data_IF_955674252169
#
_entry.id   IF_955674252169
#
_cell.length_a   1.000
_cell.length_b   1.000
_cell.length_c   1.000
_cell.angle_alpha   90.00
_cell.angle_beta   90.00
_cell.angle_gamma   90.00
#
_symmetry.space_group_name_H-M   'P 1'
#
loop_
_entity.id
_entity.type
_entity.pdbx_description
1 polymer ?
#
# COMPACT_ATOMS: atom_id res chain seq x y z
N UNK A 1 26.17 -5.63 6.46
CA UNK A 1 24.57 -5.78 6.76
C UNK A 1 23.77 -4.77 7.43
N UNK A 2 22.66 -4.10 6.44
CA UNK A 2 21.36 -2.83 7.19
C UNK A 2 21.08 -2.83 8.44
N UNK A 3 21.09 -4.17 8.71
CA UNK A 3 20.69 -4.26 10.30
C UNK A 3 21.45 -3.72 11.71
N UNK A 4 22.73 -3.74 11.27
CA UNK A 4 23.84 -3.10 12.21
C UNK A 4 23.97 -1.38 11.79
N UNK A 5 23.60 -0.82 10.82
CA UNK A 5 23.12 0.74 10.88
C UNK A 5 22.31 1.04 11.58
N UNK A 6 20.98 0.62 10.96
CA UNK A 6 19.67 0.57 11.65
C UNK A 6 20.00 0.46 13.37
N UNK A 7 20.14 -0.59 14.32
CA UNK A 7 20.75 -0.97 15.60
C UNK A 7 21.25 0.44 15.84
N UNK A 8 22.81 0.70 15.24
CA UNK A 8 23.33 1.86 15.61
C UNK A 8 22.47 3.63 15.65
N UNK A 9 21.67 3.74 14.53
CA UNK A 9 21.10 4.93 14.29
C UNK A 9 19.73 4.99 15.62
N UNK A 10 19.70 3.64 15.98
CA UNK A 10 18.60 3.87 17.40
C UNK A 10 19.53 3.51 19.12
N UNK A 11 20.71 3.45 18.99
CA UNK A 11 21.48 3.57 19.78
C UNK A 11 21.73 2.12 20.61
N UNK A 12 20.92 1.11 19.80
CA UNK A 12 20.54 -0.25 20.75
C UNK A 12 21.67 -1.54 20.73
N UNK A 13 21.72 -2.08 21.45
CA UNK A 13 22.67 -3.05 21.64
C UNK A 13 22.42 -4.30 20.02
N UNK A 14 23.99 -4.02 19.18
CA UNK A 14 23.80 -4.78 18.10
C UNK A 14 23.83 -6.27 17.94
N UNK A 15 22.25 -6.67 18.57
CA UNK A 15 21.96 -7.82 18.44
C UNK A 15 20.65 -8.25 17.78
N UNK A 16 20.37 -9.52 16.93
CA UNK A 16 19.13 -9.34 16.23
C UNK A 16 19.24 -11.18 16.33
N UNK A 17 17.82 -11.36 15.56
CA UNK A 17 17.54 -12.64 15.22
C UNK A 17 17.02 -12.62 14.18
N UNK A 18 17.33 -13.33 13.22
CA UNK A 18 16.81 -13.83 11.84
C UNK A 18 16.02 -15.17 11.93
N UNK A 19 14.75 -15.31 11.70
CA UNK A 19 13.67 -16.38 11.47
C UNK A 19 14.02 -16.65 9.95
N UNK A 20 14.26 -17.86 9.54
CA UNK A 20 13.43 -18.31 8.32
C UNK A 20 13.03 -19.13 8.14
N UNK A 21 12.50 -19.61 6.46
CA UNK A 21 12.08 -21.33 6.80
C UNK A 21 12.73 -21.82 6.32
N UNK A 22 12.60 -23.18 6.00
CA UNK A 22 12.92 -24.49 5.30
C UNK A 22 13.36 -24.41 3.54
N UNK A 23 13.16 -23.12 3.31
CA UNK A 23 12.64 -23.06 2.00
C UNK A 23 14.15 -23.84 1.03
N UNK A 24 14.38 -24.42 0.13
CA UNK A 24 15.76 -24.79 -0.83
C UNK A 24 16.33 -23.60 -1.57
N UNK A 25 16.07 -22.63 -1.55
CA UNK A 25 17.02 -21.49 -1.66
C UNK A 25 17.42 -20.77 -0.75
N UNK A 26 17.31 -21.49 0.83
CA UNK A 26 18.03 -20.41 1.68
C UNK A 26 19.40 -21.64 2.09
N UNK A 27 19.97 -20.46 2.40
CA UNK A 27 21.79 -21.66 2.47
C UNK A 27 21.96 -22.11 3.51
N UNK A 28 22.40 -23.22 3.17
CA UNK A 28 22.64 -24.90 4.27
C UNK A 28 23.47 -24.01 5.12
N UNK A 29 24.57 -23.58 4.88
CA UNK A 29 25.32 -22.87 5.91
C UNK A 29 25.03 -21.73 6.27
N UNK A 30 24.92 -21.21 7.93
CA UNK A 30 24.41 -19.98 8.69
C UNK A 30 25.30 -18.65 7.88
N UNK A 31 24.35 -17.92 8.20
CA UNK A 31 24.44 -17.06 7.66
C UNK A 31 25.92 -16.07 8.96
N UNK A 32 26.56 -15.87 8.89
CA UNK A 32 27.65 -15.37 9.24
C UNK A 32 27.48 -13.50 9.47
N UNK A 33 26.95 -13.19 10.35
CA UNK A 33 26.54 -11.13 10.59
C UNK A 33 28.47 -10.35 10.59
N UNK A 34 29.23 -10.33 9.99
CA UNK A 34 30.64 -10.18 9.79
C UNK A 34 30.78 -9.07 11.12
N UNK A 35 31.95 -9.48 11.83
CA UNK A 35 31.94 -8.31 13.33
C UNK A 35 30.89 -8.00 13.79
N UNK A 36 29.51 -9.03 13.41
CA UNK A 36 28.28 -8.88 15.11
C UNK A 36 27.84 -10.28 15.26
N UNK A 37 28.80 -11.14 16.31
CA UNK A 37 28.41 -12.72 16.58
C UNK A 37 26.98 -12.56 17.53
N UNK A 38 26.28 -11.72 17.94
CA UNK A 38 25.25 -11.59 18.30
C UNK A 38 24.23 -11.31 17.70
N UNK A 39 24.39 -11.50 15.78
CA UNK A 39 23.22 -11.10 14.91
C UNK A 39 23.28 -12.85 14.91
N UNK A 40 22.30 -13.35 15.10
CA UNK A 40 21.71 -14.96 14.80
C UNK A 40 21.11 -15.21 14.01
N UNK A 41 21.02 -16.46 13.08
CA UNK A 41 20.30 -16.68 12.38
C UNK A 41 19.83 -18.35 13.17
N UNK A 42 18.52 -18.62 13.14
CA UNK A 42 17.82 -19.46 12.73
C UNK A 42 16.62 -19.97 12.37
N UNK A 43 16.65 -21.74 11.78
CA UNK A 43 15.58 -22.19 10.96
C UNK A 43 14.37 -22.56 11.68
N UNK A 44 13.30 -22.12 11.36
CA UNK A 44 12.25 -23.27 11.44
C UNK A 44 12.21 -24.46 11.52
N UNK A 45 11.11 -25.07 12.18
CA UNK A 45 11.36 -26.82 12.40
C UNK A 45 10.76 -27.38 10.73
N UNK A 46 10.93 -28.26 10.24
CA UNK A 46 10.07 -28.82 9.14
C UNK A 46 8.50 -28.58 9.30
N UNK A 47 7.84 -28.15 8.23
CA UNK A 47 6.75 -28.54 7.90
C UNK A 47 5.70 -27.54 8.87
N UNK A 48 6.29 -26.66 9.61
CA UNK A 48 6.15 -25.46 10.52
C UNK A 48 6.21 -24.13 10.10
N UNK A 49 6.28 -24.05 8.95
CA UNK A 49 5.98 -22.28 8.17
C UNK A 49 4.59 -21.58 8.25
N UNK A 50 3.21 -22.12 7.61
CA UNK A 50 2.30 -21.59 7.87
C UNK A 50 1.56 -21.54 9.12
N UNK A 51 1.98 -22.30 10.26
CA UNK A 51 1.86 -22.26 11.56
C UNK A 51 2.24 -21.27 12.75
N UNK A 52 3.46 -21.01 12.51
CA UNK A 52 4.12 -19.85 13.08
C UNK A 52 5.55 -19.06 12.72
N UNK A 53 5.64 -19.28 11.26
CA UNK A 53 6.22 -18.05 10.43
C UNK A 53 5.68 -16.43 10.56
N UNK A 54 6.45 -16.17 11.21
CA UNK A 54 6.00 -14.57 11.47
C UNK A 54 5.17 -13.47 10.00
N UNK A 55 5.77 -13.99 9.21
CA UNK A 55 5.46 -12.88 7.67
C UNK A 55 3.75 -13.89 7.62
N UNK A 56 3.42 -15.18 7.80
CA UNK A 56 2.21 -15.82 6.72
C UNK A 56 1.59 -15.73 8.23
N UNK A 57 1.70 -15.00 9.85
CA UNK A 57 0.75 -14.69 10.53
C UNK A 57 0.10 -13.30 10.45
N UNK A 58 -0.41 -12.96 9.30
CA UNK A 58 -1.47 -12.04 8.68
C UNK A 58 -0.43 -10.40 8.35
N UNK A 59 0.76 -10.58 8.22
CA UNK A 59 1.67 -9.78 8.00
C UNK A 59 0.97 -9.20 6.45
N UNK A 60 1.58 -10.48 5.40
CA UNK A 60 1.65 -10.87 4.27
C UNK A 60 -0.03 -10.73 3.95
N UNK A 61 -1.07 -10.90 4.00
CA UNK A 61 -2.30 -10.75 4.29
C UNK A 61 -2.42 -9.28 4.04
N UNK A 62 -2.16 -8.78 5.38
CA UNK A 62 -2.43 -6.85 5.83
C UNK A 62 -1.84 -5.78 4.51
N UNK A 63 -0.56 -6.89 4.17
CA UNK A 63 0.54 -5.98 2.81
C UNK A 63 -0.64 -5.90 1.21
N UNK A 64 -1.27 -7.08 1.07
CA UNK A 64 -1.74 -7.83 0.04
C UNK A 64 -2.96 -6.92 0.03
N UNK A 65 -3.84 -6.77 1.19
CA UNK A 65 -5.10 -6.08 1.04
C UNK A 65 -4.51 -4.86 0.95
N UNK A 66 -3.46 -3.91 1.91
CA UNK A 66 -3.20 -2.74 1.26
C UNK A 66 -3.32 -1.87 0.03
N UNK A 67 -2.33 -3.29 -0.73
CA UNK A 67 -2.16 -3.37 -1.90
C UNK A 67 -2.92 -3.04 -2.80
N UNK A 68 -4.61 -3.99 -2.73
CA UNK A 68 -5.23 -3.86 -3.36
C UNK A 68 -5.97 -2.69 -3.46
N UNK A 69 -6.22 -2.18 -2.21
CA UNK A 69 -7.37 -0.99 -2.01
C UNK A 69 -6.23 0.55 -2.92
N UNK A 70 -4.77 0.10 -2.72
CA UNK A 70 -4.15 1.02 -3.39
C UNK A 70 -4.32 1.16 -4.58
N UNK A 71 -4.40 -0.10 -5.69
CA UNK A 71 -4.17 -0.44 -6.87
C UNK A 71 -5.69 0.10 -7.43
N UNK A 72 -7.01 -0.22 -6.63
CA UNK A 72 -8.11 0.15 -6.78
C UNK A 72 -8.04 1.74 -6.79
N UNK A 73 -7.71 2.54 -5.84
CA UNK A 73 -7.65 3.75 -5.83
C UNK A 73 -7.15 4.66 -7.19
N UNK A 74 -5.84 4.14 -7.30
CA UNK A 74 -5.11 4.50 -8.67
C UNK A 74 -5.62 4.55 -9.96
N UNK A 75 -6.23 2.72 -10.37
CA UNK A 75 -7.94 2.58 -11.30
C UNK A 75 -8.40 3.67 -11.44
N UNK A 76 -9.25 4.02 -9.92
CA UNK A 76 -10.36 5.00 -10.22
C UNK A 76 -9.65 6.57 -10.23
N UNK A 77 -8.71 6.95 -9.57
CA UNK A 77 -7.99 7.94 -10.00
C UNK A 77 -7.37 8.04 -11.47
N UNK A 78 -7.26 7.15 -12.15
CA UNK A 78 -7.09 7.47 -13.55
C UNK A 78 -8.39 7.54 -14.43
N UNK A 79 -9.39 7.10 -14.26
CA UNK A 79 -11.07 7.62 -14.17
C UNK A 79 -11.55 8.94 -13.79
N UNK A 80 -11.08 9.89 -13.60
CA UNK A 80 -11.26 10.79 -13.40
C UNK A 80 -10.87 11.98 -14.50
N UNK A 81 -11.95 12.51 -14.72
CA UNK A 81 -12.22 13.50 -16.11
C UNK A 81 -12.34 12.29 -17.44
N UNK A 82 -12.03 11.65 -17.69
CA UNK A 82 -12.23 10.60 -18.38
C UNK A 82 -13.77 10.00 -18.99
N UNK A 83 -13.92 10.01 -20.26
CA UNK A 83 -15.48 10.24 -20.65
C UNK A 83 -16.07 8.86 -20.61
N UNK A 84 -14.98 7.78 -20.86
CA UNK A 84 -16.01 6.34 -21.33
C UNK A 84 -14.98 5.73 -20.59
N UNK A 85 -15.19 5.50 -18.96
CA UNK A 85 -14.56 5.41 -17.70
C UNK A 85 -14.74 3.73 -17.86
N UNK A 86 -13.65 2.89 -18.29
CA UNK A 86 -13.36 1.62 -18.37
C UNK A 86 -12.39 1.08 -17.71
N UNK A 87 -12.17 0.35 -17.00
CA UNK A 87 -11.16 -0.33 -16.11
C UNK A 87 -10.31 -1.30 -16.72
N UNK A 88 -10.89 -1.79 -17.28
CA UNK A 88 -9.46 -2.67 -18.47
C UNK A 88 -8.66 -1.19 -19.28
N UNK A 89 -9.24 0.12 -19.52
CA UNK A 89 -8.17 0.96 -19.74
C UNK A 89 -7.48 1.64 -19.29
N UNK A 90 -8.07 1.35 -17.86
CA UNK A 90 -7.34 2.40 -16.56
C UNK A 90 -6.34 1.30 -15.85
N UNK A 91 -6.53 0.36 -15.92
CA UNK A 91 -5.54 -0.89 -15.53
C UNK A 91 -4.50 -0.81 -16.39
N UNK A 92 -4.78 -1.10 -18.18
CA UNK A 92 -3.63 -0.81 -19.21
C UNK A 92 -2.51 0.07 -18.56
N UNK A 93 -2.95 0.77 -18.16
CA UNK A 93 -2.74 2.43 -18.20
C UNK A 93 -1.44 2.35 -16.64
N UNK A 94 -2.01 0.75 -15.75
CA UNK A 94 -0.85 0.76 -14.50
C UNK A 94 0.48 0.12 -15.06
N UNK A 95 1.57 0.71 -14.58
CA UNK A 95 2.87 0.14 -15.15
C UNK A 95 3.75 -0.22 -13.61
N UNK A 96 5.08 -0.60 -14.09
CA UNK A 96 5.83 -1.57 -12.95
C UNK A 96 6.22 -0.46 -11.76
N UNK A 97 6.46 1.12 -11.92
CA UNK A 97 6.71 1.99 -11.42
C UNK A 97 5.43 2.53 -10.42
N UNK A 98 4.66 2.55 -11.19
CA UNK A 98 2.99 2.52 -10.34
C UNK A 98 3.06 1.63 -8.69
N UNK A 99 3.40 0.22 -9.88
CA UNK A 99 3.10 -0.98 -8.80
C UNK A 99 4.18 -1.09 -7.40
N UNK A 100 5.75 -0.41 -7.62
CA UNK A 100 6.33 -0.98 -6.94
C UNK A 100 5.67 0.52 -6.26
N UNK A 101 5.47 1.69 -6.79
CA UNK A 101 5.28 2.53 -5.59
C UNK A 101 3.99 2.12 -4.49
N UNK A 102 2.73 1.82 -5.18
CA UNK A 102 1.67 1.15 -4.45
C UNK A 102 2.22 0.00 -2.96
N UNK A 103 3.27 -0.69 -3.86
CA UNK A 103 3.64 -1.75 -2.97
C UNK A 103 4.75 -1.14 -1.69
N UNK A 104 5.28 0.02 -1.92
CA UNK A 104 5.82 0.24 -0.85
C UNK A 104 5.39 1.64 0.21
N UNK A 105 4.10 2.17 -0.89
CA UNK A 105 3.02 3.25 0.38
C UNK A 105 2.10 2.08 0.83
N UNK A 106 2.10 0.79 0.18
CA UNK A 106 1.41 -0.10 1.09
C UNK A 106 1.96 -0.59 2.80
N UNK A 107 3.29 -0.53 2.46
CA UNK A 107 4.04 -1.13 3.56
C UNK A 107 4.33 -0.36 4.35
N UNK A 108 4.72 0.98 4.18
CA UNK A 108 4.86 2.34 4.72
C UNK A 108 3.91 2.63 5.60
N UNK A 109 2.35 2.07 5.61
CA UNK A 109 1.03 2.39 5.98
C UNK A 109 0.74 1.20 7.09
N UNK A 110 1.49 0.03 6.87
CA UNK A 110 1.40 -1.13 7.76
C UNK A 110 1.47 -0.91 9.32
N UNK A 111 0.51 -0.71 10.39
CA UNK A 111 0.41 -0.55 11.63
C UNK A 111 1.33 -1.03 12.38
N UNK A 112 2.94 -1.03 12.82
CA UNK A 112 3.40 -1.64 13.73
C UNK A 112 2.75 -3.16 15.02
N UNK A 113 1.93 -3.00 14.99
CA UNK A 113 1.08 -3.58 15.88
C UNK A 113 0.68 -5.10 14.91
N UNK A 114 0.77 -4.18 13.38
CA UNK A 114 0.64 -5.97 12.59
C UNK A 114 1.68 -6.56 13.07
N UNK A 115 3.03 -6.67 12.79
CA UNK A 115 4.21 -6.87 12.82
C UNK A 115 4.47 -7.41 14.15
N UNK A 116 4.08 -7.08 15.40
CA UNK A 116 4.10 -7.58 16.63
C UNK A 116 2.67 -8.63 17.18
N UNK A 117 1.72 -8.78 16.25
CA UNK A 117 0.53 -9.48 16.81
C UNK A 117 1.23 -10.70 15.85
N UNK A 118 2.01 -10.39 14.83
CA UNK A 118 2.43 -11.98 14.03
C UNK A 118 3.23 -13.18 14.77
N UNK A 119 4.12 -12.55 15.58
CA UNK A 119 5.12 -13.37 16.18
C UNK A 119 4.17 -14.02 17.30
N UNK A 120 3.44 -13.54 17.95
CA UNK A 120 2.63 -14.56 19.17
C UNK A 120 2.18 -16.00 19.09
N UNK A 121 2.36 -16.80 17.51
CA UNK A 121 2.25 -18.23 17.59
C UNK A 121 3.79 -18.41 18.10
N UNK A 122 4.80 -17.86 17.67
CA UNK A 122 6.59 -17.91 18.01
C UNK A 122 6.53 -17.65 19.50
N UNK A 123 6.11 -16.59 19.51
CA UNK A 123 6.70 -16.13 20.88
C UNK A 123 5.28 -15.71 21.42
N UNK A 124 4.53 -16.58 22.40
CA UNK A 124 3.09 -16.00 23.08
C UNK A 124 3.14 -14.93 24.00
N UNK A 125 4.17 -14.67 24.79
CA UNK A 125 4.40 -13.29 25.75
C UNK A 125 4.87 -12.53 25.08
N UNK A 126 4.88 -12.42 23.62
CA UNK A 126 6.10 -10.82 22.75
C UNK A 126 5.49 -9.83 22.86
N UNK A 127 4.12 -9.48 23.52
CA UNK A 127 3.39 -8.00 23.84
C UNK A 127 3.41 -7.89 25.22
N UNK A 128 3.68 -8.78 26.28
CA UNK A 128 3.53 -8.08 27.64
C UNK A 128 5.23 -8.24 27.10
N UNK A 129 5.98 -8.98 26.70
CA UNK A 129 7.59 -8.85 26.76
C UNK A 129 8.06 -6.98 26.44
N UNK A 130 7.32 -6.73 25.44
CA UNK A 130 7.37 -5.38 24.54
C UNK A 130 6.56 -3.95 25.39
N UNK A 131 5.59 -4.36 26.29
CA UNK A 131 5.09 -3.84 27.22
C UNK A 131 5.79 -3.31 28.59
N UNK A 132 6.47 -4.41 28.76
CA UNK A 132 7.69 -4.26 30.05
C UNK A 132 9.00 -3.66 30.19
N UNK A 133 9.44 -3.88 28.46
CA UNK A 133 10.77 -3.56 27.66
C UNK A 133 10.24 -1.61 27.32
N UNK A 134 9.16 -0.62 27.72
CA UNK A 134 8.78 0.11 26.64
C UNK A 134 9.60 1.42 27.23
N UNK A 135 10.09 1.45 28.61
CA UNK A 135 10.72 2.41 29.58
C UNK A 135 12.28 2.25 28.97
N UNK A 136 12.83 1.02 28.86
CA UNK A 136 14.04 0.71 28.75
C UNK A 136 14.45 0.82 26.88
N UNK A 137 13.80 0.78 26.22
CA UNK A 137 13.94 0.92 24.84
C UNK A 137 13.24 2.20 24.00
N UNK A 138 13.66 3.13 23.52
CA UNK A 138 12.72 3.92 23.35
C UNK A 138 12.22 3.80 21.41
N UNK A 139 13.05 3.08 20.88
CA UNK A 139 11.80 2.29 19.92
C UNK A 139 10.73 1.23 19.75
N UNK A 140 10.56 1.35 21.10
CA UNK A 140 9.44 0.36 21.02
C UNK A 140 8.32 1.22 21.31
N UNK A 141 8.64 2.60 21.79
CA UNK A 141 7.40 3.73 22.45
C UNK A 141 6.58 4.05 20.97
N UNK A 142 7.43 3.77 19.88
CA UNK A 142 6.66 4.46 18.80
C UNK A 142 5.12 2.88 18.37
N UNK A 143 5.29 2.16 18.61
CA UNK A 143 4.53 0.55 18.56
C UNK A 143 3.21 0.95 18.89
N UNK A 144 2.73 1.48 19.81
CA UNK A 144 2.07 1.74 20.48
C UNK A 144 0.93 2.93 19.53
N UNK A 145 0.65 2.60 18.24
CA UNK A 145 -0.24 3.35 17.53
C UNK A 145 -2.10 2.08 17.25
N UNK A 146 -2.78 3.24 17.66
CA UNK A 146 -4.46 2.71 17.24
C UNK A 146 -4.69 1.80 16.65
N UNK A 147 -5.50 0.87 15.87
CA UNK A 147 -5.79 -0.07 14.95
C UNK A 147 -6.49 0.79 14.23
N UNK A 148 -6.09 1.98 13.38
CA UNK A 148 -6.76 2.40 12.46
C UNK A 148 -6.91 1.29 11.25
N UNK A 149 -8.16 0.61 11.35
CA UNK A 149 -8.95 0.27 10.22
C UNK A 149 -9.24 0.91 9.31
N UNK A 150 -8.54 1.88 8.76
CA UNK A 150 -8.61 3.35 7.29
C UNK A 150 -9.20 2.69 6.35
N UNK A 151 -9.77 1.56 5.74
CA UNK A 151 -9.96 0.61 4.96
C UNK A 151 -11.41 1.07 4.43
N UNK A 152 -11.35 2.18 3.72
CA UNK A 152 -12.50 3.14 2.93
C UNK A 152 -13.08 2.69 2.20
N UNK A 153 -13.30 1.41 2.63
CA UNK A 153 -13.97 0.55 1.13
C UNK A 153 -15.30 0.90 0.87
N UNK A 154 -16.21 1.43 1.35
CA UNK A 154 -17.14 2.85 0.91
C UNK A 154 -16.68 3.67 -0.07
N UNK A 155 -15.64 4.43 0.20
CA UNK A 155 -14.94 5.19 -0.75
C UNK A 155 -14.88 4.70 -2.19
N UNK A 156 -13.81 3.36 -2.29
CA UNK A 156 -14.24 2.09 -3.03
C UNK A 156 -15.31 2.13 -4.09
N UNK A 157 -16.43 1.19 -3.21
CA UNK A 157 -17.58 1.19 -3.81
C UNK A 157 -18.12 2.63 -4.44
N UNK A 158 -18.07 3.59 -3.82
CA UNK A 158 -18.80 4.81 -4.24
C UNK A 158 -17.70 5.49 -5.58
N UNK A 159 -16.49 5.20 -5.85
CA UNK A 159 -15.64 4.76 -6.76
C UNK A 159 -15.72 4.38 -8.02
N UNK A 160 -16.56 2.94 -8.04
CA UNK A 160 -16.58 1.93 -9.06
C UNK A 160 -18.59 2.06 -9.29
N UNK A 161 -18.83 2.87 -8.38
CA UNK A 161 -20.62 3.09 -8.96
C UNK A 161 -20.14 4.44 -9.92
N UNK A 162 -19.12 5.40 -10.08
CA UNK A 162 -19.14 5.98 -11.27
C UNK A 162 -18.76 5.18 -12.85
N UNK A 163 -18.16 4.45 -12.59
CA UNK A 163 -17.51 3.66 -13.56
C UNK A 163 -18.20 2.83 -14.63
N UNK A 164 -18.08 2.90 -15.91
CA UNK A 164 -19.05 2.48 -16.72
C UNK A 164 -19.46 0.56 -16.82
N UNK A 165 -20.08 0.49 -16.55
CA UNK A 165 -21.20 -1.07 -16.36
C UNK A 165 -21.01 -1.59 -14.72
N UNK A 166 -20.43 -0.78 -14.14
CA UNK A 166 -20.10 -0.93 -12.72
C UNK A 166 -21.47 -0.58 -11.47
N UNK A 167 -22.48 -0.33 -11.86
CA UNK A 167 -23.61 0.11 -11.38
C UNK A 167 -24.17 -1.31 -10.47
N UNK A 168 -24.26 -2.06 -10.66
CA UNK A 168 -24.84 -3.73 -10.07
C UNK A 168 -23.60 -3.62 -8.18
N UNK A 169 -21.91 -3.65 -9.02
CA UNK A 169 -21.51 -3.69 -7.81
C UNK A 169 -21.48 -3.14 -6.16
N UNK A 170 -21.59 -4.52 -5.54
CA UNK A 170 -22.11 -4.47 -3.91
C UNK A 170 -20.39 -4.07 -3.21
N UNK A 171 -21.01 -3.50 -1.57
CA UNK A 171 -19.39 -3.24 -0.82
C UNK A 171 -19.22 -5.19 -0.44
N UNK A 172 -19.24 -6.04 -0.98
CA UNK A 172 -19.26 -7.89 -0.86
C UNK A 172 -18.01 -7.76 -2.36
N UNK A 173 -18.48 -7.41 -3.48
CA UNK A 173 -17.80 -7.42 -4.06
C UNK A 173 -16.30 -6.63 -4.08
N UNK A 174 -16.45 -5.53 -3.37
CA UNK A 174 -15.07 -4.99 -2.95
C UNK A 174 -14.41 -5.47 -1.61
N UNK A 175 -15.09 -5.82 -0.86
CA UNK A 175 -14.33 -6.96 0.30
C UNK A 175 -13.70 -8.33 -0.60
N UNK A 176 -14.33 -8.47 -0.83
CA UNK A 176 -13.75 -10.10 -2.07
C UNK A 176 -12.51 -9.90 -3.20
N UNK A 177 -12.20 -8.27 -4.00
CA UNK A 177 -11.85 -7.49 -4.13
C UNK A 177 -9.96 -7.64 -2.95
N UNK A 178 -10.18 -6.99 -1.96
CA UNK A 178 -9.28 -6.72 -1.17
C UNK A 178 -8.85 -7.67 -0.18
N UNK A 179 -9.58 -8.77 -0.04
CA UNK A 179 -9.41 -9.72 1.25
C UNK A 179 -9.08 -11.28 0.38
N UNK A 180 -9.74 -11.31 -0.87
CA UNK A 180 -10.06 -12.61 -1.87
C UNK A 180 -8.59 -13.88 -1.94
N UNK A 181 -7.76 -13.36 -1.12
CA UNK A 181 -6.34 -14.30 -1.27
C UNK A 181 -6.64 -15.38 0.20
N UNK A 182 -7.44 -15.28 0.70
CA UNK A 182 -7.74 -16.24 2.44
C UNK A 182 -7.78 -17.65 1.67
N UNK A 183 -8.33 -17.96 0.71
CA UNK A 183 -8.28 -19.12 0.22
C UNK A 183 -7.74 -19.67 -1.34
N UNK A 184 -7.24 -19.01 -1.89
CA UNK A 184 -6.08 -18.78 -2.87
C UNK A 184 -4.50 -19.69 -2.74
N UNK A 185 -4.72 -20.81 -2.71
CA UNK A 185 -3.60 -21.64 -3.13
C UNK A 185 -2.85 -20.62 -4.44
N UNK A 186 -1.98 -20.68 -3.82
CA UNK A 186 -0.73 -19.91 -5.00
C UNK A 186 -0.61 -20.51 -6.61
N UNK A 187 -1.44 -20.41 -7.24
CA UNK A 187 -0.92 -20.57 -8.55
C UNK A 187 -0.06 -19.39 -8.99
N UNK A 188 1.21 -19.95 -9.16
CA UNK A 188 2.14 -19.56 -9.45
C UNK A 188 2.03 -19.62 -11.27
N UNK A 189 1.87 -18.18 -11.92
CA UNK A 189 1.85 -18.38 -13.38
C UNK A 189 3.16 -18.32 -13.25
N UNK A 190 3.92 -19.32 -14.42
CA UNK A 190 5.11 -19.81 -15.11
C UNK A 190 5.60 -18.51 -15.79
N UNK A 191 7.03 -18.12 -16.00
CA UNK A 191 7.39 -17.59 -16.84
C UNK A 191 7.45 -17.36 -18.37
N UNK A 192 6.83 -18.65 -18.58
CA UNK A 192 6.47 -18.43 -19.99
C UNK A 192 5.08 -18.04 -20.58
N UNK A 193 4.38 -18.15 -19.16
CA UNK A 193 2.69 -17.76 -19.64
C UNK A 193 2.95 -16.16 -19.41
N UNK A 194 3.79 -15.61 -18.27
CA UNK A 194 4.06 -14.34 -18.22
C UNK A 194 4.47 -13.38 -19.39
N UNK A 195 5.26 -14.07 -20.17
CA UNK A 195 6.30 -13.69 -21.59
C UNK A 195 4.92 -13.90 -22.49
N UNK A 196 4.13 -14.85 -22.22
CA UNK A 196 2.91 -15.29 -23.79
C UNK A 196 2.11 -14.22 -23.63
N UNK A 197 1.57 -13.50 -22.26
CA UNK A 197 0.69 -12.54 -22.15
C UNK A 197 1.28 -10.89 -22.49
N UNK A 198 2.30 -11.02 -22.04
CA UNK A 198 2.86 -9.64 -22.57
C UNK A 198 3.24 -9.18 -24.15
N UNK A 199 3.84 -10.32 -24.88
CA UNK A 199 4.02 -10.38 -26.67
C UNK A 199 2.60 -9.65 -26.92
N UNK A 200 1.53 -10.52 -26.29
CA UNK A 200 0.39 -10.33 -27.23
C UNK A 200 -0.74 -9.34 -27.16
N UNK A 201 0.24 -7.65 -26.46
CA UNK A 201 -0.98 -6.41 -26.27
C UNK A 201 -0.58 -5.23 -26.51
N UNK A 202 0.80 -5.00 -27.67
CA UNK A 202 0.90 -3.73 -28.52
C UNK A 202 0.23 -3.87 -29.58
N UNK A 203 -0.99 -2.83 -29.96
CA UNK A 203 -1.59 -2.34 -31.29
C UNK A 203 -2.23 -0.89 -30.92
N UNK A 204 -1.80 0.40 -31.47
CA UNK A 204 -2.42 1.60 -32.03
C UNK A 204 -3.07 3.07 -30.54
N UNK A 205 -2.20 4.09 -30.70
CA UNK A 205 -2.10 5.42 -30.42
C UNK A 205 -3.21 5.77 -30.87
N UNK A 206 -3.65 6.48 -29.46
CA UNK A 206 -3.40 8.85 -29.51
C UNK A 206 -4.88 9.35 -29.69
N UNK A 207 -4.91 10.44 -29.50
CA UNK A 207 -5.80 11.58 -29.84
C UNK A 207 -7.11 12.15 -29.38
N UNK A 208 -8.13 12.79 -28.96
CA UNK A 208 -7.74 14.26 -28.68
C UNK A 208 -8.96 15.01 -27.96
N UNK A 209 -9.80 15.54 -27.29
CA UNK A 209 -8.75 17.64 -27.38
C UNK A 209 -9.29 18.13 -25.45
N UNK A 210 -10.08 19.46 -25.60
CA UNK A 210 -10.44 20.39 -24.51
C UNK A 210 -11.56 20.42 -24.85
N UNK A 211 -12.06 21.30 -23.39
CA UNK A 211 -12.76 22.68 -23.11
C UNK A 211 -13.28 23.17 -21.81
N UNK A 212 -13.37 24.19 -21.38
CA UNK A 212 -13.34 24.73 -20.08
C UNK A 212 -14.83 25.66 -19.62
N UNK A 213 -15.25 26.16 -18.41
CA UNK A 213 -15.42 27.64 -18.01
C UNK A 213 -15.58 28.28 -16.82
N UNK A 214 -16.04 29.31 -16.39
CA UNK A 214 -15.28 30.40 -15.45
C UNK A 214 -16.13 31.20 -14.63
N UNK A 215 -16.48 31.57 -13.88
CA UNK A 215 -15.78 31.31 -12.13
C UNK A 215 -16.25 32.79 -11.46
N UNK A 216 -16.02 32.55 -10.45
CA UNK A 216 -16.40 33.53 -9.48
C UNK A 216 -15.55 33.42 -7.49
N UNK A 217 -14.66 34.65 -7.02
CA UNK A 217 -14.49 35.23 -5.99
C UNK A 217 -14.42 35.15 -4.68
N UNK A 218 -13.92 34.36 -3.89
CA UNK A 218 -13.89 35.35 -2.33
C UNK A 218 -12.85 34.44 -1.66
N UNK A 219 -11.41 35.03 -1.34
CA UNK A 219 -10.39 34.43 -0.61
C UNK A 219 -9.71 33.27 -0.64
N UNK A 220 -9.39 32.49 -2.00
CA UNK A 220 -9.92 31.32 -1.69
C UNK A 220 -9.06 30.18 -1.09
N UNK A 221 -9.19 29.32 -0.19
CA UNK A 221 -8.13 28.16 -0.34
C UNK A 221 -8.12 27.33 -1.99
N UNK A 222 -7.44 27.24 -2.37
CA UNK A 222 -6.38 26.42 -3.42
C UNK A 222 -7.52 25.05 -3.55
N UNK A 223 -8.34 25.07 -4.42
CA UNK A 223 -9.34 24.01 -4.32
C UNK A 223 -8.89 22.35 -4.36
N UNK A 224 -9.64 21.02 -4.22
CA UNK A 224 -8.79 19.87 -3.61
C UNK A 224 -8.93 19.33 -5.12
N UNK A 225 -9.58 19.61 -5.96
CA UNK A 225 -9.01 19.44 -7.91
C UNK A 225 -7.75 20.35 -8.04
N UNK A 226 -7.84 21.62 -8.00
CA UNK A 226 -6.81 22.61 -8.24
C UNK A 226 -5.56 22.08 -7.88
N UNK A 227 -5.56 21.24 -6.27
CA UNK A 227 -4.41 21.25 -5.96
C UNK A 227 -3.74 19.61 -6.19
N UNK A 228 -4.93 18.74 -6.54
CA UNK A 228 -4.68 17.20 -7.15
C UNK A 228 -3.61 17.90 -8.52
N UNK A 229 -4.41 18.39 -9.34
CA UNK A 229 -3.81 18.97 -10.69
C UNK A 229 -2.04 19.30 -10.85
N UNK A 230 -2.07 19.97 -9.64
CA UNK A 230 -0.88 21.22 -9.20
C UNK A 230 0.18 20.25 -8.65
N UNK A 231 -0.29 19.11 -8.07
CA UNK A 231 0.51 17.76 -7.19
C UNK A 231 1.02 17.05 -8.44
N UNK A 232 0.01 16.85 -9.33
CA UNK A 232 0.37 15.90 -10.43
C UNK A 232 1.36 16.81 -11.64
N UNK A 233 0.94 17.84 -11.80
CA UNK A 233 1.95 18.28 -12.60
C UNK A 233 4.03 18.55 -11.76
N UNK A 234 3.78 18.66 -10.63
CA UNK A 234 4.62 18.92 -9.81
C UNK A 234 5.46 17.81 -9.42
N UNK A 235 4.74 16.19 -9.40
CA UNK A 235 5.23 14.91 -9.79
C UNK A 235 5.71 14.92 -10.94
N UNK A 236 5.14 15.25 -11.84
CA UNK A 236 5.20 15.22 -13.40
C UNK A 236 6.81 15.58 -13.32
N UNK A 237 6.90 16.74 -13.20
CA UNK A 237 8.26 17.98 -13.03
C UNK A 237 9.39 17.07 -11.76
N UNK A 238 9.17 16.91 -11.35
CA UNK A 238 10.36 16.26 -10.06
C UNK A 238 10.47 14.84 -10.38
N UNK A 239 10.41 14.07 -11.64
CA UNK A 239 10.00 12.87 -12.12
C UNK A 239 10.89 13.06 -13.31
N UNK A 240 11.36 14.09 -13.57
CA UNK A 240 12.91 15.09 -15.04
C UNK A 240 13.70 15.31 -14.14
N UNK A 241 13.87 15.52 -12.74
CA UNK A 241 15.13 16.16 -12.03
C UNK A 241 15.74 15.07 -11.87
N UNK A 242 16.99 14.98 -12.05
CA UNK A 242 18.55 14.30 -11.52
C UNK A 242 18.63 14.59 -10.15
N UNK A 243 18.00 15.96 -9.49
CA UNK A 243 18.24 16.11 -7.98
C UNK A 243 17.18 15.54 -7.36
N UNK A 244 15.94 15.26 -7.77
CA UNK A 244 14.65 14.75 -7.30
C UNK A 244 15.01 13.27 -6.65
N UNK A 245 14.85 13.09 -5.17
CA UNK A 245 14.79 11.37 -4.96
C UNK A 245 13.56 11.17 -4.88
N UNK A 246 13.68 9.58 -4.71
CA UNK A 246 12.44 8.63 -4.50
C UNK A 246 11.62 9.20 -2.86
N UNK A 247 11.80 10.01 -2.14
CA UNK A 247 11.22 10.43 -0.56
C UNK A 247 10.38 11.47 -1.41
N UNK A 248 11.42 12.92 -2.04
CA UNK A 248 10.45 13.80 -2.12
C UNK A 248 9.62 13.57 -3.00
N UNK A 249 9.82 12.59 -4.18
CA UNK A 249 8.08 12.49 -4.93
C UNK A 249 6.96 11.63 -4.23
N UNK A 250 7.92 10.82 -3.35
CA UNK A 250 6.77 10.31 -2.64
C UNK A 250 5.93 11.25 -1.68
N UNK A 251 6.83 12.13 -0.79
CA UNK A 251 5.77 13.26 -0.28
C UNK A 251 4.87 13.67 -0.63
N UNK A 252 5.19 14.34 -2.10
CA UNK A 252 4.60 14.77 -3.28
C UNK A 252 3.01 14.40 -3.06
N UNK A 253 3.54 13.00 -4.03
CA UNK A 253 2.25 11.84 -3.90
C UNK A 253 1.28 11.92 -2.55
N UNK A 254 1.70 11.07 -1.58
CA UNK A 254 1.49 11.67 -0.48
C UNK A 254 0.41 12.74 -0.33
N UNK A 255 0.42 14.04 -0.77
CA UNK A 255 0.04 14.90 -1.09
C UNK A 255 -1.24 15.03 -2.05
N UNK A 256 -1.35 14.67 -2.93
CA UNK A 256 -1.88 14.29 -4.35
C UNK A 256 -3.24 13.78 -3.51
N UNK A 257 -2.41 12.73 -2.75
CA UNK A 257 -3.51 11.62 -2.77
C UNK A 257 -4.27 11.97 -1.55
N UNK A 258 -3.93 12.75 -0.12
CA UNK A 258 -4.88 13.87 0.59
C UNK A 258 -5.68 14.55 -0.48
N UNK A 259 -5.17 14.89 -1.34
CA UNK A 259 -6.28 16.44 -2.26
C UNK A 259 -7.47 15.97 -3.13
N UNK A 260 -7.04 14.44 -3.59
CA UNK A 260 -7.50 13.68 -4.10
C UNK A 260 -8.78 12.81 -3.45
N UNK A 261 -8.46 12.48 -1.99
CA UNK A 261 -9.60 12.00 -0.96
C UNK A 261 -10.41 12.63 -0.08
N UNK A 262 -9.98 14.50 -0.59
CA UNK A 262 -10.23 15.69 0.46
C UNK A 262 -11.55 15.83 -1.15
N UNK A 263 -11.30 15.97 -2.14
CA UNK A 263 -12.08 16.12 -3.62
C UNK A 263 -13.09 15.34 -3.79
N UNK A 264 -12.70 13.93 -3.29
CA UNK A 264 -14.14 12.79 -3.13
C UNK A 264 -14.72 13.19 -2.33
N UNK A 265 -14.61 13.53 -0.55
CA UNK A 265 -15.34 13.93 0.57
C UNK A 265 -16.35 14.52 0.36
N UNK A 266 -15.86 16.27 -0.88
CA UNK A 266 -16.57 17.22 -0.92
C UNK A 266 -18.07 16.56 -2.06
N UNK A 267 -17.51 15.70 -2.98
CA UNK A 267 -18.54 15.21 -3.94
C UNK A 267 -19.75 13.98 -3.21
N UNK A 268 -19.69 13.79 -2.18
CA UNK A 268 -20.12 13.24 -1.49
C UNK A 268 -22.16 13.46 -1.51
N UNK A 269 -23.20 13.38 -2.29
CA UNK A 269 -24.54 13.82 -1.84
C UNK A 269 -24.73 13.59 -0.43
N UNK A 270 -25.29 15.02 0.07
CA UNK A 270 -25.79 15.30 1.31
C UNK A 270 -27.17 13.95 1.66
N UNK A 271 -27.37 13.58 2.39
CA UNK A 271 -28.54 13.08 2.77
C UNK A 271 -29.93 13.94 3.11
N UNK A 272 -30.91 13.03 2.52
CA UNK A 272 -32.03 13.93 1.71
C UNK A 272 -32.75 14.38 3.84
N UNK A 273 -32.51 14.09 4.48
CA UNK A 273 -32.38 14.63 5.64
C UNK A 273 -32.01 15.91 6.35
N UNK A 274 -30.79 16.27 5.77
CA UNK A 274 -30.50 17.46 5.92
C UNK A 274 -31.38 18.63 5.01
N UNK A 275 -31.68 18.26 3.81
CA UNK A 275 -32.66 19.74 3.46
C UNK A 275 -33.83 19.64 4.07
N UNK A 276 -34.34 18.97 5.29
CA UNK A 276 -35.48 19.30 6.19
C UNK A 276 -35.08 19.98 7.33
N UNK A 277 -33.70 20.50 7.53
CA UNK A 277 -33.15 21.12 8.92
C UNK A 277 -33.02 22.20 8.35
N UNK A 278 -34.27 23.56 8.67
CA UNK A 278 -34.31 24.77 8.05
C UNK A 278 -35.09 25.78 9.36
#
# INVERSE_FOLDING_TARGET
>A
PSVKKHLQSLKMPIKAVLVLDNAPTHPEEGLECEGASEIKLYYLPAHTTSLIQPMDQGVIASLKRRYRHKLLSEILSKLEGESDKRLISALKAINIKDVIYMLASAYEEMPSSTFVKSWKKLWPGVIEAIENNKEDNPGIAQTTLPESTDFDDHNLLSGLKNVTQCDTVTLDDVNDWVTGDEDLENEFFTDDEIVQAVVSADDQENNDEEEEDIADEHEEKIAHSEAKTALELITKYMEQQEISTAADTMFVKKWRDYAFKRAMDTKKQKKINEYFLT
#
